data_IF_784907975979
#
_entry.id   IF_784907975979
#
_cell.length_a   1.000
_cell.length_b   1.000
_cell.length_c   1.000
_cell.angle_alpha   90.00
_cell.angle_beta   90.00
_cell.angle_gamma   90.00
#
_symmetry.space_group_name_H-M   'P 1'
#
loop_
_entity.id
_entity.type
_entity.pdbx_description
1 polymer ?
#
# COMPACT_ATOMS: atom_id res chain seq x y z
N UNK A 1 -0.86 3.85 -22.15
CA UNK A 1 0.24 4.11 -21.10
C UNK A 1 0.29 5.08 -19.95
N UNK A 2 -0.26 5.96 -19.84
CA UNK A 2 -0.75 6.94 -19.01
C UNK A 2 -2.17 6.89 -18.06
N UNK A 3 -3.06 5.99 -18.81
CA UNK A 3 -4.58 5.71 -18.14
C UNK A 3 -4.14 4.56 -17.47
N UNK A 4 -3.69 3.63 -18.38
CA UNK A 4 -2.74 2.37 -17.22
C UNK A 4 -2.09 2.61 -15.82
N UNK A 5 -1.02 3.25 -15.69
CA UNK A 5 -0.43 4.25 -14.93
C UNK A 5 -1.61 5.09 -13.71
N UNK A 6 -2.55 5.60 -14.48
CA UNK A 6 -3.69 6.05 -13.17
C UNK A 6 -4.14 4.82 -12.82
N UNK A 7 -4.82 4.55 -13.67
CA UNK A 7 -5.98 2.93 -12.89
C UNK A 7 -5.15 2.41 -11.93
N UNK A 8 -3.60 1.73 -12.11
CA UNK A 8 -2.86 1.35 -11.14
C UNK A 8 -2.83 2.02 -9.70
N UNK A 9 -2.17 3.32 -9.86
CA UNK A 9 -2.18 4.43 -8.66
C UNK A 9 -3.72 3.80 -7.77
N UNK A 10 -4.81 4.46 -8.85
CA UNK A 10 -6.17 4.71 -7.74
C UNK A 10 -6.56 2.99 -7.05
N UNK A 11 -5.83 1.49 -7.94
CA UNK A 11 -6.03 0.24 -7.42
C UNK A 11 -5.00 0.11 -6.12
N UNK A 12 -3.95 0.48 -5.99
CA UNK A 12 -3.22 0.12 -5.20
C UNK A 12 -3.71 1.10 -4.16
N UNK A 13 -3.80 2.35 -4.08
CA UNK A 13 -4.66 2.85 -2.56
C UNK A 13 -5.40 2.71 -2.49
N UNK A 14 -6.97 2.16 -3.17
CA UNK A 14 -8.25 1.57 -2.75
C UNK A 14 -7.81 0.25 -1.92
N UNK A 15 -6.76 -0.50 -2.39
CA UNK A 15 -6.48 -2.08 -1.92
C UNK A 15 -6.28 -1.98 -0.57
N UNK A 16 -4.86 -0.56 -0.40
CA UNK A 16 -4.46 -0.75 1.27
C UNK A 16 -5.09 0.01 2.03
N UNK A 17 -6.17 1.34 1.34
CA UNK A 17 -7.31 1.93 1.94
C UNK A 17 -7.75 0.75 2.75
N UNK A 18 -8.75 -0.03 2.54
CA UNK A 18 -9.34 -1.30 2.88
C UNK A 18 -8.52 -2.33 3.34
N UNK A 19 -7.06 -2.34 3.29
CA UNK A 19 -6.42 -3.45 4.02
C UNK A 19 -6.56 -2.43 5.73
N UNK A 20 -5.61 -1.14 5.20
CA UNK A 20 -5.07 -0.79 6.37
C UNK A 20 -6.53 -0.40 7.29
N UNK A 21 -7.74 -0.02 7.32
CA UNK A 21 -9.25 -0.10 7.87
C UNK A 21 -9.42 -0.84 8.80
N UNK A 22 -9.14 -2.65 7.60
CA UNK A 22 -9.51 -3.56 8.27
C UNK A 22 -8.48 -4.08 9.61
N UNK A 23 -6.98 -3.90 9.16
CA UNK A 23 -6.64 -4.43 9.72
C UNK A 23 -6.41 -3.25 11.28
N UNK A 24 -6.50 -1.87 11.25
CA UNK A 24 -6.69 -0.82 12.53
C UNK A 24 -7.78 -1.05 13.12
N UNK A 25 -9.12 -1.62 12.67
CA UNK A 25 -10.66 -1.33 13.08
C UNK A 25 -10.80 -3.02 13.19
N UNK A 26 -9.93 -3.65 13.71
CA UNK A 26 -9.81 -5.74 13.22
C UNK A 26 -11.11 -6.21 14.50
N UNK A 27 -10.94 -4.73 15.95
CA UNK A 27 -11.85 -5.37 17.00
C UNK A 27 -13.53 -5.12 16.69
N UNK A 28 -13.73 -4.35 15.64
CA UNK A 28 -15.35 -4.05 15.28
C UNK A 28 -16.23 -5.28 14.55
N UNK A 29 -14.96 -6.15 13.98
CA UNK A 29 -15.51 -7.51 13.59
C UNK A 29 -16.27 -7.91 14.50
N UNK A 30 -15.44 -8.25 15.57
CA UNK A 30 -16.23 -8.93 16.65
C UNK A 30 -17.33 -8.67 17.21
N UNK A 31 -17.91 -6.91 17.25
CA UNK A 31 -18.84 -6.14 17.23
C UNK A 31 -19.97 -6.78 16.24
N UNK A 32 -19.46 -7.13 15.54
CA UNK A 32 -20.77 -6.79 14.14
C UNK A 32 -20.86 -8.77 13.97
N UNK A 33 -20.24 -9.64 14.64
CA UNK A 33 -20.02 -10.52 14.81
C UNK A 33 -20.04 -11.47 16.12
N UNK A 34 -20.72 -11.13 17.15
CA UNK A 34 -20.75 -11.95 18.80
C UNK A 34 -20.83 -13.46 18.77
N UNK A 35 -20.82 -14.21 17.30
CA UNK A 35 -20.49 -15.58 17.52
C UNK A 35 -19.15 -16.05 17.80
N UNK A 36 -17.85 -14.75 16.92
CA UNK A 36 -16.62 -14.97 16.76
C UNK A 36 -16.08 -14.42 18.28
N UNK A 37 -16.57 -14.37 19.27
CA UNK A 37 -16.34 -13.90 20.40
C UNK A 37 -15.83 -14.99 21.08
N UNK A 38 -16.68 -16.41 20.91
CA UNK A 38 -16.84 -17.19 21.70
C UNK A 38 -15.12 -18.23 21.49
N UNK A 39 -14.51 -17.81 22.12
CA UNK A 39 -13.07 -18.56 22.48
C UNK A 39 -11.88 -18.37 22.97
N UNK A 40 -10.89 -18.85 23.41
CA UNK A 40 -9.72 -18.41 23.91
C UNK A 40 -8.65 -18.93 22.97
N UNK A 41 -7.63 -18.00 22.56
CA UNK A 41 -6.00 -18.32 22.01
C UNK A 41 -5.50 -18.01 23.12
N UNK A 42 -4.17 -18.89 23.44
CA UNK A 42 -3.17 -18.95 24.52
C UNK A 42 -3.90 -18.34 25.82
N UNK A 43 -5.24 -18.49 26.57
CA UNK A 43 -5.70 -18.17 27.66
C UNK A 43 -6.09 -16.81 27.60
N UNK A 44 -6.27 -16.34 26.61
CA UNK A 44 -6.48 -14.86 26.39
C UNK A 44 -8.16 -14.72 25.77
N UNK A 45 -9.19 -14.30 25.72
CA UNK A 45 -10.40 -14.16 24.91
C UNK A 45 -9.80 -13.94 23.42
N UNK A 46 -10.38 -14.35 22.77
CA UNK A 46 -10.12 -14.19 21.22
C UNK A 46 -10.30 -12.59 20.55
N UNK A 47 -11.72 -11.61 20.91
CA UNK A 47 -11.67 -10.75 20.75
C UNK A 47 -11.22 -9.49 21.19
N UNK A 48 -9.89 -9.58 22.24
CA UNK A 48 -8.88 -8.93 22.77
C UNK A 48 -7.20 -9.43 21.83
N UNK A 49 -7.34 -10.54 21.93
CA UNK A 49 -5.76 -11.03 21.39
C UNK A 49 -5.15 -10.84 20.14
N UNK A 50 -6.39 -11.20 19.26
CA UNK A 50 -6.46 -11.18 17.37
C UNK A 50 -6.55 -9.60 17.55
N UNK A 51 -7.57 -8.32 17.62
CA UNK A 51 -6.95 -7.40 17.13
C UNK A 51 -5.99 -6.91 17.85
N UNK A 52 -5.00 -7.29 18.77
CA UNK A 52 -3.84 -6.77 19.39
C UNK A 52 -3.00 -7.10 18.38
N UNK A 53 -2.56 -8.36 17.95
CA UNK A 53 -1.79 -8.70 17.11
C UNK A 53 -2.07 -8.49 15.31
N UNK A 54 -3.19 -8.08 15.16
CA UNK A 54 -3.56 -7.38 14.34
C UNK A 54 -3.28 -6.12 13.91
N UNK A 55 -3.46 -5.05 15.09
CA UNK A 55 -2.73 -4.08 15.30
C UNK A 55 -1.45 -3.76 15.28
N UNK A 56 -0.99 -4.56 16.00
CA UNK A 56 0.93 -4.99 15.78
C UNK A 56 1.64 -4.91 14.88
N UNK A 57 1.44 -6.44 14.52
CA UNK A 57 2.31 -7.34 13.39
C UNK A 57 1.32 -7.17 12.01
N UNK A 58 0.54 -7.16 11.99
CA UNK A 58 -1.04 -6.89 10.84
C UNK A 58 -0.28 -5.68 10.26
N UNK A 59 -0.39 -4.65 11.10
CA UNK A 59 -0.07 -3.17 10.33
C UNK A 59 1.08 -3.18 10.17
N UNK A 60 2.30 -3.69 11.15
CA UNK A 60 3.48 -3.41 10.67
C UNK A 60 3.95 -4.18 8.95
N UNK A 61 3.14 -5.63 9.10
CA UNK A 61 3.09 -6.27 8.06
C UNK A 61 2.48 -5.30 7.00
N UNK A 62 1.55 -4.63 7.01
CA UNK A 62 0.66 -3.85 5.73
C UNK A 62 1.37 -2.74 5.54
N UNK A 63 1.99 -1.85 6.11
CA UNK A 63 2.33 -0.77 5.92
C UNK A 63 4.25 -1.14 5.09
N UNK A 64 4.78 -2.32 5.69
CA UNK A 64 6.05 -3.17 4.99
C UNK A 64 5.48 -3.34 3.68
N UNK A 65 4.31 -3.82 3.45
CA UNK A 65 3.94 -4.61 2.03
C UNK A 65 3.47 -3.03 1.13
N UNK A 66 3.25 -2.18 1.90
CA UNK A 66 2.65 -1.10 1.26
C UNK A 66 4.14 -0.32 0.41
N UNK A 67 4.79 -0.25 1.52
CA UNK A 67 6.15 0.73 1.05
C UNK A 67 6.73 0.45 -0.13
N UNK A 68 6.93 -1.51 -0.09
CA UNK A 68 7.60 -2.25 -1.32
C UNK A 68 6.36 -1.83 -2.60
N UNK A 69 5.33 -1.44 -2.53
CA UNK A 69 4.50 -1.83 -3.28
C UNK A 69 4.39 -0.09 -4.26
N UNK A 70 4.63 0.65 -3.44
CA UNK A 70 4.18 2.14 -3.80
C UNK A 70 5.70 2.39 -4.58
N UNK A 71 7.38 1.86 -3.77
CA UNK A 71 8.80 2.10 -3.96
C UNK A 71 8.61 1.36 -6.03
N UNK A 72 7.77 0.30 -6.00
CA UNK A 72 7.93 -0.02 -7.13
C UNK A 72 6.85 0.44 -8.63
N UNK A 73 6.09 1.09 -7.68
CA UNK A 73 5.04 1.62 -8.50
C UNK A 73 6.08 3.33 -9.27
N UNK A 74 6.83 3.66 -8.09
CA UNK A 74 7.12 5.39 -8.37
C UNK A 74 8.42 5.00 -9.62
N UNK A 75 9.05 3.95 -8.82
CA UNK A 75 10.42 3.11 -10.03
C UNK A 75 9.73 3.02 -11.48
N UNK A 76 8.86 2.50 -12.07
CA UNK A 76 7.80 2.08 -13.30
C UNK A 76 7.22 4.08 -13.81
N UNK A 77 6.64 4.43 -12.36
CA UNK A 77 6.37 6.39 -13.07
C UNK A 77 7.66 6.67 -13.68
N UNK A 78 8.91 6.68 -12.66
CA UNK A 78 10.17 7.47 -13.22
C UNK A 78 10.70 7.00 -14.49
N UNK A 79 10.64 5.46 -14.95
CA UNK A 79 10.61 5.06 -16.63
C UNK A 79 9.84 5.48 -17.15
N UNK A 80 8.49 5.61 -17.07
CA UNK A 80 7.69 5.97 -17.56
C UNK A 80 7.87 7.53 -18.40
N UNK A 81 8.07 8.60 -17.55
CA UNK A 81 8.69 9.66 -17.66
C UNK A 81 9.89 10.10 -18.75
N UNK A 82 10.65 8.90 -18.03
CA UNK A 82 11.95 9.19 -18.90
C UNK A 82 11.87 8.91 -20.65
N UNK A 83 10.26 8.03 -20.78
CA UNK A 83 10.45 7.29 -22.16
C UNK A 83 9.46 9.12 -22.86
N UNK A 84 8.75 9.68 -22.07
CA UNK A 84 7.76 11.12 -21.88
C UNK A 84 8.43 12.32 -22.73
N UNK A 85 9.68 12.40 -22.17
CA UNK A 85 11.05 13.24 -22.37
C UNK A 85 11.73 13.05 -23.80
N UNK A 86 11.85 13.88 -24.37
CA UNK A 86 12.43 14.18 -25.69
C UNK A 86 13.94 14.13 -25.63
N UNK A 87 14.98 13.82 -25.96
CA UNK A 87 16.20 14.41 -25.64
C UNK A 87 16.31 15.22 -26.72
N UNK A 88 15.89 16.28 -25.67
CA UNK A 88 16.21 17.91 -26.11
C UNK A 88 17.20 18.59 -25.45
N UNK A 89 18.69 17.88 -26.39
CA UNK A 89 19.49 19.54 -26.42
C UNK A 89 20.70 19.07 -25.01
N UNK A 90 21.73 18.65 -25.53
CA UNK A 90 23.36 18.88 -24.90
C UNK A 90 24.29 18.67 -25.97
N UNK A 91 23.77 18.94 -26.99
CA UNK A 91 24.88 18.69 -28.25
C UNK A 91 24.27 19.61 -29.35
N UNK A 92 24.82 20.96 -28.96
CA UNK A 92 25.18 21.76 -30.13
C UNK A 92 25.51 23.27 -29.35
N UNK A 93 26.37 23.28 -28.54
CA UNK A 93 26.73 24.87 -28.15
C UNK A 93 28.50 24.38 -28.05
N UNK A 94 28.73 24.53 -29.38
CA UNK A 94 30.06 24.66 -30.00
C UNK A 94 30.05 25.06 -31.35
N UNK A 95 30.69 26.63 -31.69
CA UNK A 95 31.21 27.01 -32.49
C UNK A 95 30.20 28.05 -33.35
N UNK A 96 29.24 29.53 -33.26
CA UNK A 96 30.18 30.65 -33.69
C UNK A 96 30.66 31.58 -32.77
N UNK A 97 31.80 31.86 -33.25
CA UNK A 97 32.93 32.90 -33.68
C UNK A 97 32.28 34.27 -33.38
#
# INVERSE_FOLDING_TARGET
MKEKIYKKEIRITIIFTVLLLLTGHSASIFVLFPGLQQGTLWGFPIQYIIPILLGWFGIAAVCLAMTLVCNKFDDEMAEYVKTLAPETDTSTENTQK
#
